data_IF_642651903457
#
_entry.id   IF_642651903457
#
_cell.length_a   1.000
_cell.length_b   1.000
_cell.length_c   1.000
_cell.angle_alpha   90.00
_cell.angle_beta   90.00
_cell.angle_gamma   90.00
#
_symmetry.space_group_name_H-M   'P 1'
#
loop_
_entity.id
_entity.type
_entity.pdbx_description
1 polymer ?
#
# COMPACT_ATOMS: atom_id res chain seq x y z
N UNK A 1 -0.99 10.78 4.81
CA UNK A 1 -0.99 11.14 3.35
C UNK A 1 -1.06 10.14 3.02
N UNK A 2 -1.83 10.38 1.84
CA UNK A 2 -2.30 9.58 0.42
C UNK A 2 -2.03 10.05 -1.06
N UNK A 3 -1.45 9.61 -1.57
CA UNK A 3 -1.62 9.96 -3.22
C UNK A 3 -2.26 9.65 -4.31
N UNK A 4 -2.49 11.18 -5.03
CA UNK A 4 -3.45 10.56 -5.84
C UNK A 4 -3.04 9.15 -7.04
N UNK A 5 -4.45 9.42 -7.75
CA UNK A 5 -3.76 8.33 -9.17
C UNK A 5 -2.99 8.91 -10.23
N UNK A 6 -3.00 10.03 -10.42
CA UNK A 6 -1.76 11.05 -11.26
C UNK A 6 -0.81 10.55 -10.76
N UNK A 7 -0.07 10.50 -9.58
CA UNK A 7 1.43 10.29 -8.20
C UNK A 7 1.23 9.08 -8.87
N UNK A 8 0.59 7.88 -8.93
CA UNK A 8 0.79 6.23 -8.84
C UNK A 8 1.13 5.96 -9.60
N UNK A 9 0.72 6.98 -11.15
CA UNK A 9 1.22 6.22 -12.74
C UNK A 9 2.11 6.79 -12.83
N UNK A 10 2.85 8.15 -12.10
CA UNK A 10 4.17 7.98 -12.28
C UNK A 10 5.05 7.09 -12.07
N UNK A 11 4.75 6.49 -10.79
CA UNK A 11 5.87 5.32 -10.06
C UNK A 11 5.16 3.72 -10.54
N UNK A 12 4.24 3.88 -11.41
CA UNK A 12 3.15 2.75 -11.22
C UNK A 12 4.20 1.19 -12.05
N UNK A 13 5.22 1.78 -12.65
CA UNK A 13 6.14 1.06 -13.55
C UNK A 13 7.21 0.57 -12.66
N UNK A 14 7.79 0.82 -11.66
CA UNK A 14 8.24 0.83 -10.93
C UNK A 14 7.69 -0.85 -9.65
N UNK A 15 6.27 -0.90 -9.94
CA UNK A 15 5.97 -1.78 -9.37
C UNK A 15 6.07 -3.40 -9.56
N UNK A 16 6.63 -4.05 -9.04
CA UNK A 16 6.11 -5.59 -9.48
C UNK A 16 4.84 -5.98 -10.44
N UNK A 17 4.92 -6.68 -11.17
CA UNK A 17 3.44 -7.00 -11.84
C UNK A 17 3.00 -7.73 -10.86
N UNK A 18 1.64 -7.57 -10.86
CA UNK A 18 0.43 -8.05 -9.93
C UNK A 18 0.24 -9.44 -10.26
N UNK A 19 0.48 -10.88 -9.63
CA UNK A 19 0.12 -12.07 -10.08
C UNK A 19 -1.01 -12.78 -9.25
N UNK A 20 -1.69 -13.49 -10.07
CA UNK A 20 -2.64 -14.38 -9.64
C UNK A 20 -4.35 -13.17 -8.89
N UNK A 21 -4.71 -13.57 -8.00
CA UNK A 21 -6.00 -13.15 -7.79
C UNK A 21 -6.00 -11.66 -6.63
N UNK A 22 -5.19 -10.54 -7.06
CA UNK A 22 -5.10 -9.30 -5.93
C UNK A 22 -6.50 -8.69 -5.44
N UNK A 23 -7.05 -8.57 -4.17
CA UNK A 23 -7.64 -8.22 -3.70
C UNK A 23 -7.67 -6.35 -3.48
N UNK A 24 -6.51 -6.12 -3.09
CA UNK A 24 -6.02 -4.93 -2.71
C UNK A 24 -4.86 -4.31 -3.60
N UNK A 25 -5.67 -3.49 -4.11
CA UNK A 25 -4.99 -1.95 -5.29
C UNK A 25 -3.75 -1.90 -5.20
N UNK A 26 -2.64 -1.89 -6.46
CA UNK A 26 -1.09 -1.16 -5.33
C UNK A 26 -1.18 0.12 -5.11
N UNK A 27 -2.41 1.13 -5.58
CA UNK A 27 -2.27 2.34 -4.82
C UNK A 27 -2.56 2.31 -2.82
N UNK A 28 -3.27 1.15 -2.93
CA UNK A 28 -3.80 1.36 -1.33
C UNK A 28 -2.42 1.14 -0.89
N UNK A 29 -2.15 -0.20 -1.23
CA UNK A 29 -0.74 -0.99 -0.50
C UNK A 29 0.42 0.45 -0.41
N UNK A 30 0.28 1.66 -1.23
CA UNK A 30 1.51 2.58 -1.07
C UNK A 30 1.01 3.55 -0.36
N UNK A 31 0.06 3.75 -0.28
CA UNK A 31 -0.67 4.44 0.98
C UNK A 31 -0.56 3.98 2.23
N UNK A 32 -0.74 3.12 2.35
CA UNK A 32 -0.42 2.13 3.59
C UNK A 32 0.60 2.19 4.20
N UNK A 33 1.92 2.05 3.52
CA UNK A 33 3.43 1.95 3.78
C UNK A 33 3.51 3.77 3.98
N UNK A 34 2.71 4.50 3.06
CA UNK A 34 3.18 6.34 3.47
C UNK A 34 2.60 6.84 4.76
N UNK A 35 1.91 6.44 4.96
CA UNK A 35 0.97 6.27 6.23
C UNK A 35 1.77 6.20 7.36
N UNK A 36 2.54 4.49 7.37
CA UNK A 36 3.18 4.08 8.21
C UNK A 36 4.65 4.84 8.40
N UNK A 37 5.21 5.47 7.57
CA UNK A 37 6.07 6.68 6.98
C UNK A 37 6.37 7.66 8.04
N UNK A 38 5.17 8.39 8.06
CA UNK A 38 4.58 9.47 8.39
C UNK A 38 4.63 9.32 9.80
N UNK A 39 3.22 8.16 10.14
CA UNK A 39 3.30 8.23 11.43
C UNK A 39 3.63 7.42 12.76
N UNK A 40 4.69 6.64 12.43
CA UNK A 40 6.07 5.28 13.09
C UNK A 40 4.86 4.49 13.48
N UNK A 41 3.95 3.99 13.03
CA UNK A 41 2.94 3.09 13.54
C UNK A 41 3.45 1.32 13.56
N UNK A 42 2.93 0.30 13.94
CA UNK A 42 3.27 -0.98 13.78
C UNK A 42 2.28 -1.51 12.83
N UNK A 43 2.63 -2.68 12.08
CA UNK A 43 1.67 -2.73 10.85
C UNK A 43 0.36 -3.21 11.82
N UNK A 44 0.20 -4.03 13.10
CA UNK A 44 -1.58 -3.87 13.38
C UNK A 44 -2.09 -2.92 13.89
N UNK A 45 -1.13 -1.61 13.99
CA UNK A 45 -1.66 -0.14 14.13
C UNK A 45 -2.32 0.15 12.88
N UNK A 46 -2.75 0.17 12.02
CA UNK A 46 -2.62 0.46 10.29
C UNK A 46 -4.10 0.78 10.22
N UNK A 47 -4.62 1.47 9.98
CA UNK A 47 -5.71 1.66 10.00
C UNK A 47 -6.53 0.87 8.54
N UNK A 48 -7.73 0.32 9.24
CA UNK A 48 -8.56 -0.57 8.86
C UNK A 48 -9.19 -0.54 7.17
N UNK A 49 -9.46 1.69 6.61
CA UNK A 49 -9.86 1.24 5.54
C UNK A 49 -8.71 1.02 4.46
N UNK A 50 -7.36 0.90 4.78
CA UNK A 50 -6.15 0.43 4.03
C UNK A 50 -6.49 -0.92 3.66
N UNK A 51 -7.12 -2.01 4.61
CA UNK A 51 -7.27 -2.83 4.04
C UNK A 51 -6.52 -3.73 5.44
N UNK A 52 -6.75 -5.25 5.23
CA UNK A 52 -5.93 -6.24 6.22
C UNK A 52 -4.35 -5.61 6.46
N UNK A 53 -4.50 -5.10 7.19
CA UNK A 53 -2.28 -5.04 7.40
C UNK A 53 -1.59 -6.40 7.36
N UNK A 54 -1.83 -7.77 7.37
CA UNK A 54 -0.88 -9.02 6.96
C UNK A 54 -1.05 -9.04 5.56
N UNK A 55 -2.01 -8.68 5.17
CA UNK A 55 -2.18 -8.79 3.52
C UNK A 55 -1.12 -7.59 2.42
N UNK A 56 -1.33 -6.84 3.20
CA UNK A 56 -0.19 -5.19 2.78
C UNK A 56 1.13 -6.03 3.28
N UNK A 57 1.54 -6.02 4.76
CA UNK A 57 2.62 -6.26 4.79
C UNK A 57 3.50 -7.64 3.66
N UNK A 58 2.68 -8.10 3.68
CA UNK A 58 2.84 -9.58 2.52
C UNK A 58 3.26 -9.25 1.17
N UNK A 59 2.72 -7.78 0.98
CA UNK A 59 2.93 -7.32 -0.23
C UNK A 59 4.28 -6.44 -0.45
N UNK A 60 5.16 -5.91 0.61
CA UNK A 60 5.97 -4.99 0.95
C UNK A 60 7.47 -5.94 1.44
N UNK A 61 7.31 -6.87 2.18
CA UNK A 61 8.50 -8.00 2.61
C UNK A 61 8.81 -9.02 1.42
#
# INVERSE_FOLDING_TARGET
MEITKAQFKIIEHLLPIQRGNVKIPNIQVINAVLYMAEHGCKWRGLPEHFGYWHAIYMRVN
#
